data_IF_971447847573
#
_entry.id   IF_971447847573
#
_cell.length_a   1.000
_cell.length_b   1.000
_cell.length_c   1.000
_cell.angle_alpha   90.00
_cell.angle_beta   90.00
_cell.angle_gamma   90.00
#
_symmetry.space_group_name_H-M   'P 1'
#
loop_
_entity.id
_entity.type
_entity.pdbx_description
1 polymer ?
#
# COMPACT_ATOMS: atom_id res chain seq x y z
N UNK A 1 12.25 -26.34 -18.52
CA UNK A 1 12.67 -25.09 -17.29
C UNK A 1 14.36 -25.77 -17.05
N UNK A 2 15.25 -24.80 -16.28
CA UNK A 2 16.32 -24.90 -15.68
C UNK A 2 16.32 -24.64 -14.15
N UNK A 3 16.76 -25.34 -13.22
CA UNK A 3 16.25 -25.07 -12.35
C UNK A 3 17.70 -25.15 -11.64
N UNK A 4 18.32 -24.11 -10.63
CA UNK A 4 19.75 -24.55 -9.48
C UNK A 4 19.85 -24.65 -8.67
N UNK A 5 20.19 -24.92 -7.63
CA UNK A 5 20.13 -24.86 -6.35
C UNK A 5 21.72 -25.49 -5.40
N UNK A 6 22.21 -24.73 -4.62
CA UNK A 6 23.63 -24.76 -4.26
C UNK A 6 23.21 -26.42 -3.19
N UNK A 7 24.18 -26.88 -3.06
CA UNK A 7 24.38 -28.14 -1.69
C UNK A 7 25.08 -27.90 -0.67
N UNK A 8 24.74 -28.64 0.24
CA UNK A 8 25.39 -28.65 1.39
C UNK A 8 27.12 -28.30 1.43
N UNK A 9 27.41 -29.39 0.40
CA UNK A 9 29.06 -29.42 0.41
C UNK A 9 29.67 -28.63 -0.56
N UNK A 10 29.05 -27.30 -1.05
CA UNK A 10 29.40 -26.25 -1.63
C UNK A 10 28.95 -26.38 -3.48
N UNK A 11 28.54 -27.74 -3.68
CA UNK A 11 28.55 -27.80 -4.87
C UNK A 11 26.96 -27.08 -5.39
N UNK A 12 26.74 -27.16 -6.79
CA UNK A 12 25.60 -26.63 -7.65
C UNK A 12 24.94 -27.62 -8.35
N UNK A 13 23.68 -28.04 -8.25
CA UNK A 13 22.87 -28.80 -8.76
C UNK A 13 22.24 -28.16 -9.94
N UNK A 14 22.61 -28.25 -11.20
CA UNK A 14 21.61 -28.42 -12.28
C UNK A 14 20.78 -29.26 -12.79
N UNK A 15 19.41 -28.73 -13.07
CA UNK A 15 18.60 -29.89 -13.00
C UNK A 15 17.27 -29.30 -14.18
N UNK A 16 17.25 -30.02 -15.43
CA UNK A 16 16.36 -29.57 -16.73
C UNK A 16 15.02 -30.28 -16.42
N UNK A 17 13.94 -29.53 -16.08
CA UNK A 17 12.86 -30.10 -15.85
C UNK A 17 11.69 -29.82 -16.73
N UNK A 18 10.28 -30.76 -16.68
CA UNK A 18 9.18 -30.25 -17.34
C UNK A 18 7.94 -30.64 -16.78
N UNK A 19 6.70 -29.74 -16.81
CA UNK A 19 5.58 -30.02 -16.18
C UNK A 19 4.30 -29.47 -17.02
N UNK A 20 3.27 -30.96 -17.16
CA UNK A 20 2.29 -29.82 -17.59
C UNK A 20 1.28 -29.60 -16.62
N UNK A 21 1.16 -28.19 -16.47
CA UNK A 21 0.68 -26.98 -15.69
C UNK A 21 1.23 -27.25 -14.51
N UNK A 22 0.43 -27.50 -13.57
CA UNK A 22 0.68 -26.77 -11.67
C UNK A 22 0.51 -27.58 -11.14
N UNK A 23 1.63 -28.89 -11.10
CA UNK A 23 2.45 -29.79 -10.61
C UNK A 23 4.00 -29.91 -10.52
N UNK A 24 4.65 -30.68 -9.72
CA UNK A 24 5.83 -31.03 -9.42
C UNK A 24 6.50 -31.33 -10.70
N UNK A 25 7.20 -30.30 -11.03
CA UNK A 25 8.26 -30.57 -12.88
C UNK A 25 8.94 -31.61 -12.72
N UNK A 26 9.16 -33.09 -13.06
CA UNK A 26 9.76 -33.93 -13.43
C UNK A 26 11.14 -33.88 -14.57
N UNK A 27 12.27 -34.67 -13.89
CA UNK A 27 13.39 -34.57 -14.85
C UNK A 27 13.50 -34.84 -15.90
N UNK A 28 13.99 -34.68 -16.67
CA UNK A 28 13.75 -34.58 -18.67
C UNK A 28 15.38 -35.09 -18.82
N UNK A 29 15.31 -36.61 -19.25
CA UNK A 29 16.43 -36.84 -19.55
C UNK A 29 17.16 -36.70 -21.18
N UNK A 30 16.31 -35.83 -22.29
CA UNK A 30 17.10 -35.40 -23.43
C UNK A 30 16.09 -33.79 -23.92
N UNK A 31 16.26 -33.09 -22.83
CA UNK A 31 15.21 -31.58 -23.28
C UNK A 31 15.64 -31.34 -24.89
N UNK A 32 15.47 -30.29 -25.37
CA UNK A 32 15.60 -29.62 -26.67
C UNK A 32 16.48 -28.76 -26.56
N UNK A 33 16.90 -28.06 -25.85
CA UNK A 33 18.40 -27.14 -25.56
C UNK A 33 19.05 -27.69 -24.08
N UNK A 34 19.98 -28.11 -24.44
CA UNK A 34 20.90 -28.63 -23.12
C UNK A 34 21.78 -27.72 -22.34
N UNK A 35 21.16 -27.18 -21.27
CA UNK A 35 21.61 -26.19 -20.40
C UNK A 35 23.38 -26.57 -19.55
N UNK A 36 23.86 -26.13 -19.18
CA UNK A 36 25.29 -26.11 -18.81
C UNK A 36 25.44 -25.69 -17.77
N UNK A 37 26.02 -26.27 -16.71
CA UNK A 37 26.64 -25.18 -15.34
C UNK A 37 27.88 -24.62 -15.64
N UNK A 38 27.81 -22.86 -14.89
CA UNK A 38 29.35 -22.09 -15.48
C UNK A 38 29.92 -22.87 -13.88
N UNK A 39 31.14 -22.91 -14.02
CA UNK A 39 32.17 -22.94 -13.33
C UNK A 39 32.30 -21.44 -11.91
N UNK A 40 31.58 -20.32 -12.86
CA UNK A 40 31.23 -19.15 -11.96
C UNK A 40 30.19 -19.43 -10.60
N UNK A 41 29.38 -20.64 -10.86
CA UNK A 41 28.13 -20.57 -9.74
C UNK A 41 28.99 -20.76 -8.64
N UNK A 42 28.38 -19.93 -7.44
CA UNK A 42 29.07 -20.32 -6.10
C UNK A 42 27.76 -19.86 -5.19
N UNK A 43 27.90 -20.79 -3.85
CA UNK A 43 26.86 -20.16 -3.09
C UNK A 43 27.82 -20.01 -1.52
N UNK A 44 27.95 -19.02 -0.90
CA UNK A 44 27.88 -19.06 0.77
C UNK A 44 27.26 -18.53 1.48
N UNK A 45 28.18 -18.08 2.93
CA UNK A 45 27.15 -17.63 3.87
C UNK A 45 26.68 -15.92 3.79
N UNK A 46 27.01 -15.05 3.03
CA UNK A 46 26.97 -13.84 2.35
C UNK A 46 26.18 -13.64 1.01
N UNK A 47 26.67 -14.50 -0.10
CA UNK A 47 26.43 -14.93 -1.15
C UNK A 47 26.23 -15.97 -2.17
N UNK A 48 25.13 -15.76 -3.00
CA UNK A 48 24.69 -16.44 -3.69
C UNK A 48 24.75 -16.38 -4.96
N UNK A 49 25.62 -16.85 -6.27
CA UNK A 49 25.65 -16.69 -7.64
C UNK A 49 25.36 -17.85 -8.28
N UNK A 50 24.46 -18.08 -9.06
CA UNK A 50 24.10 -19.22 -9.97
C UNK A 50 23.95 -19.19 -11.43
N UNK A 51 25.25 -19.06 -12.21
CA UNK A 51 25.02 -19.23 -13.83
C UNK A 51 25.00 -20.60 -14.59
N UNK A 52 24.25 -20.16 -15.52
CA UNK A 52 24.07 -20.88 -16.49
C UNK A 52 23.81 -20.42 -17.76
N UNK A 53 24.43 -21.52 -18.91
CA UNK A 53 24.29 -21.65 -20.75
C UNK A 53 23.48 -21.97 -20.97
N UNK A 54 22.85 -21.59 -22.33
CA UNK A 54 21.70 -22.46 -23.01
C UNK A 54 22.03 -22.25 -24.13
N UNK A 55 22.31 -23.18 -25.13
CA UNK A 55 22.73 -22.74 -26.80
C UNK A 55 21.49 -21.57 -27.28
N UNK A 56 22.16 -20.47 -27.40
CA UNK A 56 20.91 -19.49 -28.76
C UNK A 56 20.21 -19.92 -29.38
N UNK A 57 19.14 -19.51 -29.67
CA UNK A 57 17.98 -19.66 -30.49
C UNK A 57 18.18 -18.53 -32.01
N UNK A 58 19.23 -17.95 -31.81
CA UNK A 58 19.32 -16.52 -32.72
C UNK A 58 18.31 -15.49 -32.64
N UNK A 59 17.34 -15.02 -31.94
CA UNK A 59 16.80 -14.48 -31.27
C UNK A 59 17.56 -13.21 -30.61
N UNK A 60 16.84 -12.42 -30.62
CA UNK A 60 17.39 -11.11 -30.10
C UNK A 60 16.46 -10.72 -28.69
N UNK A 61 15.25 -11.33 -28.84
CA UNK A 61 14.26 -11.23 -27.55
C UNK A 61 13.59 -12.66 -27.27
N UNK A 62 14.20 -12.94 -26.01
CA UNK A 62 13.38 -14.00 -25.25
C UNK A 62 12.60 -13.89 -24.17
N UNK A 63 11.31 -14.16 -24.21
CA UNK A 63 10.72 -14.57 -22.88
C UNK A 63 11.07 -15.17 -22.01
N UNK A 64 11.26 -14.58 -20.71
CA UNK A 64 11.54 -15.60 -20.05
C UNK A 64 10.64 -15.81 -18.32
N UNK A 65 10.17 -17.00 -17.85
CA UNK A 65 9.56 -17.10 -16.39
C UNK A 65 10.80 -17.35 -15.71
N UNK A 66 10.88 -16.65 -14.99
CA UNK A 66 11.86 -16.67 -13.28
C UNK A 66 10.74 -17.10 -12.46
N UNK A 67 11.25 -18.03 -11.00
CA UNK A 67 11.28 -18.08 -9.84
C UNK A 67 12.76 -18.92 -8.86
N UNK A 68 12.29 -18.00 -7.75
CA UNK A 68 13.60 -18.37 -6.89
C UNK A 68 12.35 -18.69 -5.42
N UNK A 69 13.39 -19.36 -4.77
CA UNK A 69 13.44 -19.84 -3.20
C UNK A 69 14.09 -19.22 -2.90
N UNK A 70 14.26 -18.80 -1.10
CA UNK A 70 14.96 -19.19 -0.30
C UNK A 70 15.45 -20.46 0.49
N UNK A 71 14.26 -21.42 -0.25
CA UNK A 71 14.28 -23.05 0.58
C UNK A 71 15.25 -23.96 -0.40
N UNK A 72 16.01 -24.35 -0.18
CA UNK A 72 16.84 -25.44 -0.35
C UNK A 72 15.98 -26.70 -0.59
N UNK A 73 15.87 -27.63 -1.96
CA UNK A 73 15.18 -28.62 -2.18
C UNK A 73 16.43 -30.32 -0.74
N UNK A 74 17.17 -29.59 -0.01
CA UNK A 74 17.90 -30.52 1.23
C UNK A 74 18.84 -31.91 0.38
N UNK A 75 19.06 -31.54 -0.75
CA UNK A 75 19.41 -32.84 -1.39
C UNK A 75 20.10 -32.52 -2.97
N UNK A 76 20.95 -32.92 -2.88
CA UNK A 76 22.08 -32.90 -4.54
C UNK A 76 21.39 -33.41 -5.69
N UNK A 77 20.71 -34.57 -5.63
CA UNK A 77 19.54 -35.14 -6.72
C UNK A 77 19.28 -34.50 -7.75
N UNK A 78 19.09 -33.92 -9.01
CA UNK A 78 18.34 -32.98 -10.14
C UNK A 78 17.01 -33.85 -10.03
N UNK A 79 16.56 -34.81 -9.76
CA UNK A 79 15.39 -35.36 -9.20
C UNK A 79 14.51 -35.00 -7.99
N UNK A 80 15.20 -34.38 -7.30
CA UNK A 80 15.02 -33.60 -5.85
C UNK A 80 13.51 -33.34 -5.76
N UNK A 81 12.15 -33.12 -4.55
CA UNK A 81 11.17 -32.28 -4.93
C UNK A 81 11.77 -31.16 -4.17
N UNK A 82 11.26 -30.68 -5.21
CA UNK A 82 11.25 -28.86 -5.12
C UNK A 82 10.36 -27.96 -4.51
N UNK A 83 10.90 -27.04 -3.43
CA UNK A 83 10.25 -26.67 -2.58
C UNK A 83 9.66 -25.59 -3.10
N UNK A 84 7.91 -24.70 -2.77
CA UNK A 84 7.40 -23.74 -3.37
C UNK A 84 8.75 -22.61 -3.64
N UNK A 85 8.37 -21.94 -4.78
CA UNK A 85 9.13 -20.99 -4.87
C UNK A 85 8.40 -19.31 -4.46
N UNK A 86 9.42 -18.51 -3.68
CA UNK A 86 8.94 -17.37 -2.54
C UNK A 86 8.42 -15.99 -3.58
N UNK A 87 8.69 -16.18 -4.88
CA UNK A 87 8.72 -15.23 -5.96
C UNK A 87 8.83 -15.71 -7.34
N UNK A 88 8.27 -15.37 -8.11
CA UNK A 88 8.22 -15.89 -9.45
C UNK A 88 7.35 -14.85 -10.32
N UNK A 89 7.60 -14.53 -11.77
CA UNK A 89 7.04 -13.82 -12.77
C UNK A 89 7.69 -14.42 -14.07
N UNK A 90 7.12 -13.55 -15.10
CA UNK A 90 7.26 -12.72 -16.64
C UNK A 90 8.24 -12.32 -17.09
N UNK A 91 9.39 -12.15 -17.68
CA UNK A 91 9.95 -11.24 -18.52
C UNK A 91 10.85 -11.52 -19.35
N UNK A 92 11.42 -10.06 -20.01
CA UNK A 92 11.92 -10.36 -21.72
C UNK A 92 13.66 -10.02 -22.26
N UNK A 93 13.92 -11.61 -21.74
CA UNK A 93 15.33 -10.83 -22.24
C UNK A 93 15.95 -10.11 -23.34
N UNK A 94 16.28 -9.25 -23.38
CA UNK A 94 17.09 -8.68 -24.87
C UNK A 94 18.64 -9.25 -24.65
N UNK A 95 18.46 -9.87 -26.01
CA UNK A 95 19.71 -10.49 -26.55
C UNK A 95 20.55 -9.64 -27.29
N UNK A 96 19.86 -8.67 -28.21
CA UNK A 96 20.89 -7.68 -28.61
C UNK A 96 21.91 -6.21 -27.95
N UNK A 97 22.11 -6.80 -26.99
CA UNK A 97 22.86 -6.17 -25.94
C UNK A 97 24.72 -6.49 -25.78
N UNK A 98 25.29 -5.69 -26.83
CA UNK A 98 26.70 -6.41 -26.56
C UNK A 98 27.05 -6.06 -25.35
N UNK A 99 27.47 -7.76 -24.46
CA UNK A 99 28.19 -7.41 -23.38
C UNK A 99 29.58 -7.16 -23.61
N UNK A 100 30.29 -5.88 -23.22
CA UNK A 100 31.28 -5.57 -23.05
C UNK A 100 32.37 -6.27 -22.13
N UNK A 101 33.30 -7.11 -22.65
CA UNK A 101 34.24 -8.39 -21.85
C UNK A 101 35.05 -7.32 -21.41
N UNK A 102 35.15 -7.44 -19.87
CA UNK A 102 35.96 -6.71 -18.94
C UNK A 102 35.10 -6.49 -18.02
N UNK A 103 34.25 -5.65 -17.74
CA UNK A 103 33.24 -5.62 -16.73
C UNK A 103 32.24 -6.49 -16.42
N UNK A 104 32.86 -7.15 -15.27
CA UNK A 104 31.93 -7.83 -14.26
C UNK A 104 31.77 -6.46 -13.63
N UNK A 105 31.23 -5.94 -13.76
CA UNK A 105 30.02 -4.68 -13.15
C UNK A 105 29.72 -5.78 -11.95
N UNK A 106 30.07 -5.41 -11.03
CA UNK A 106 29.47 -5.90 -9.59
C UNK A 106 28.09 -5.21 -10.02
N UNK A 107 26.87 -5.41 -10.65
CA UNK A 107 25.75 -5.10 -10.91
C UNK A 107 25.61 -5.48 -9.42
N UNK A 108 25.05 -5.00 -8.02
CA UNK A 108 24.14 -4.72 -6.96
C UNK A 108 23.06 -5.09 -7.71
N UNK A 109 22.53 -6.12 -7.45
CA UNK A 109 21.47 -7.09 -8.21
C UNK A 109 20.96 -5.77 -9.18
N UNK A 110 21.33 -5.75 -10.89
CA UNK A 110 20.08 -5.23 -11.46
C UNK A 110 18.78 -5.94 -11.50
N UNK A 111 18.14 -5.13 -10.62
CA UNK A 111 16.68 -4.63 -10.10
C UNK A 111 15.74 -4.62 -11.46
N UNK A 112 15.09 -5.14 -12.22
CA UNK A 112 13.95 -5.05 -13.51
C UNK A 112 13.95 -3.73 -12.70
N UNK A 113 13.83 -2.42 -13.75
CA UNK A 113 13.23 -1.10 -13.55
C UNK A 113 11.60 -1.46 -13.64
N UNK A 114 11.02 -0.66 -12.55
CA UNK A 114 9.95 -1.33 -11.71
C UNK A 114 8.96 -0.68 -12.76
N UNK A 115 7.51 -1.75 -13.32
CA UNK A 115 6.81 -1.47 -14.61
C UNK A 115 5.79 -0.24 -13.76
N UNK A 116 5.37 0.30 -15.06
CA UNK A 116 4.77 1.97 -15.15
C UNK A 116 3.48 1.50 -13.97
N UNK A 117 3.08 0.21 -14.23
CA UNK A 117 1.89 0.03 -13.54
C UNK A 117 2.67 -0.29 -11.66
N UNK A 118 3.55 -0.70 -11.48
CA UNK A 118 3.71 0.00 -10.23
C UNK A 118 4.59 0.94 -9.68
N UNK A 119 5.14 1.80 -10.45
CA UNK A 119 4.84 3.07 -10.19
C UNK A 119 3.79 3.79 -9.91
N UNK A 120 3.00 3.64 -10.94
CA UNK A 120 1.74 4.57 -10.36
C UNK A 120 0.73 4.24 -8.97
N UNK A 121 0.93 2.40 -9.05
CA UNK A 121 0.09 1.95 -7.68
C UNK A 121 1.14 2.73 -6.58
N UNK A 122 2.15 3.02 -6.87
CA UNK A 122 3.06 3.03 -5.48
C UNK A 122 3.00 4.63 -5.38
N UNK A 123 3.12 5.53 -6.34
CA UNK A 123 2.82 6.94 -6.16
C UNK A 123 1.11 7.40 -5.73
N UNK A 124 0.29 7.07 -6.18
CA UNK A 124 -1.51 6.85 -5.63
C UNK A 124 -1.44 6.44 -5.05
N UNK A 125 -0.94 5.14 -4.12
CA UNK A 125 -1.18 5.00 -2.71
C UNK A 125 -0.17 5.71 -1.92
N UNK A 126 0.28 5.89 -2.07
CA UNK A 126 1.56 6.89 -1.08
C UNK A 126 0.83 8.44 -1.17
N UNK A 127 0.36 9.04 -2.25
CA UNK A 127 0.05 10.24 -2.10
C UNK A 127 -1.51 9.93 -1.12
N UNK A 128 -2.15 9.13 -1.56
CA UNK A 128 -3.37 9.06 -0.80
C UNK A 128 -2.87 8.61 0.54
N UNK A 129 -2.51 7.41 1.36
CA UNK A 129 -2.96 7.08 2.36
C UNK A 129 -1.38 7.91 3.31
N UNK A 130 -0.59 8.09 2.72
CA UNK A 130 0.59 8.68 3.52
C UNK A 130 0.04 10.76 3.63
N UNK A 131 -0.67 11.10 2.48
CA UNK A 131 -0.72 12.61 2.94
C UNK A 131 -2.37 13.11 2.75
N UNK A 132 -2.79 12.46 1.32
CA UNK A 132 -3.94 13.44 1.53
C UNK A 132 -5.30 13.15 2.09
N UNK A 133 -5.39 11.72 2.71
CA UNK A 133 -6.55 11.40 3.80
C UNK A 133 -5.83 11.67 5.03
N UNK A 134 -4.90 11.52 5.80
CA UNK A 134 -4.21 12.04 7.32
C UNK A 134 -4.38 13.70 7.07
N UNK A 135 -3.80 14.50 6.54
CA UNK A 135 -4.05 15.68 5.57
C UNK A 135 -5.09 16.27 5.66
N UNK A 136 -6.18 15.83 5.13
CA UNK A 136 -7.91 16.00 4.95
C UNK A 136 -8.55 15.62 6.80
N UNK A 137 -8.00 14.89 7.47
CA UNK A 137 -7.85 14.38 8.35
C UNK A 137 -7.98 15.60 9.36
N UNK A 138 -6.60 16.23 9.55
CA UNK A 138 -5.96 17.15 10.30
C UNK A 138 -7.03 18.37 10.12
N UNK A 139 -7.20 18.82 8.63
CA UNK A 139 -8.07 20.05 8.41
C UNK A 139 -9.53 20.21 9.23
N UNK A 140 -10.73 19.39 9.46
CA UNK A 140 -11.20 20.09 10.60
C UNK A 140 -11.17 19.99 11.99
N UNK A 141 -9.95 19.45 11.95
CA UNK A 141 -9.74 19.05 13.63
C UNK A 141 -9.13 20.13 13.84
N UNK A 142 -8.21 20.83 13.33
CA UNK A 142 -7.00 22.30 13.36
C UNK A 142 -8.31 23.39 13.34
N UNK A 143 -8.75 23.84 12.21
CA UNK A 143 -9.66 24.72 11.47
C UNK A 143 -10.98 25.08 12.78
N UNK A 144 -11.77 24.13 13.00
CA UNK A 144 -12.69 24.06 14.03
C UNK A 144 -12.38 24.47 15.56
N UNK A 145 -11.16 24.25 15.91
CA UNK A 145 -10.50 24.97 17.77
C UNK A 145 -10.03 26.45 16.93
N UNK A 146 -9.85 26.66 15.91
CA UNK A 146 -9.02 28.29 15.46
C UNK A 146 -9.93 29.41 14.89
N UNK A 147 -11.25 28.73 13.79
CA UNK A 147 -12.57 29.76 13.29
C UNK A 147 -13.61 28.62 13.47
N UNK A 148 -14.45 30.00 13.26
CA UNK A 148 -15.91 29.63 13.39
C UNK A 148 -16.81 29.49 12.05
N UNK A 149 -16.11 29.66 11.33
CA UNK A 149 -15.75 29.59 9.50
C UNK A 149 -15.58 27.68 9.18
N UNK A 150 -17.18 27.96 8.03
CA UNK A 150 -16.99 26.65 7.60
C UNK A 150 -16.53 25.90 6.16
N UNK A 151 -15.20 27.06 5.87
CA UNK A 151 -14.61 26.31 4.85
C UNK A 151 -13.86 24.83 4.88
N UNK A 152 -13.53 24.65 6.04
CA UNK A 152 -13.04 23.31 6.71
C UNK A 152 -13.71 22.04 6.08
N UNK A 153 -15.11 22.20 5.91
CA UNK A 153 -16.10 21.03 5.62
C UNK A 153 -15.76 21.06 4.17
N UNK A 154 -15.90 22.06 3.07
CA UNK A 154 -15.39 21.92 2.29
C UNK A 154 -14.47 21.42 1.45
N UNK A 155 -13.37 21.99 2.26
CA UNK A 155 -12.30 21.17 2.07
C UNK A 155 -12.00 19.39 2.11
N UNK A 156 -12.37 19.34 3.76
CA UNK A 156 -12.18 17.86 3.93
C UNK A 156 -12.92 16.89 3.18
N UNK A 157 -14.31 17.82 2.50
CA UNK A 157 -15.01 16.84 1.52
C UNK A 157 -14.25 16.64 0.23
N UNK A 158 -13.79 17.68 -0.11
CA UNK A 158 -12.73 17.35 -1.26
C UNK A 158 -11.89 16.96 -1.38
N UNK A 159 -10.87 16.97 -0.25
CA UNK A 159 -9.26 16.42 0.10
C UNK A 159 -9.82 14.95 0.28
N UNK A 160 -10.54 14.60 1.26
CA UNK A 160 -10.94 12.76 1.31
C UNK A 160 -12.32 12.33 0.40
N UNK A 161 -12.95 12.75 0.02
CA UNK A 161 -14.51 12.45 -0.28
C UNK A 161 -14.05 12.24 -1.99
N UNK A 162 -12.81 12.98 -2.43
CA UNK A 162 -12.93 13.57 -4.17
C UNK A 162 -11.66 12.87 -4.24
N UNK A 163 -10.20 13.65 -3.61
CA UNK A 163 -8.96 12.93 -4.12
C UNK A 163 -8.52 12.15 -3.65
N UNK A 164 -8.79 11.86 -2.30
CA UNK A 164 -8.25 10.52 -1.27
C UNK A 164 -8.92 9.39 -2.20
N UNK A 165 -10.06 9.09 -1.86
CA UNK A 165 -11.12 8.79 -2.54
C UNK A 165 -10.50 8.15 -3.85
N UNK A 166 -10.18 8.69 -4.76
CA UNK A 166 -10.36 8.63 -6.02
C UNK A 166 -9.07 7.76 -6.04
N UNK A 167 -8.04 8.52 -5.44
CA UNK A 167 -6.53 7.81 -5.78
C UNK A 167 -7.09 6.53 -4.60
N UNK A 168 -7.35 6.21 -4.02
CA UNK A 168 -7.30 4.34 -3.36
C UNK A 168 -7.99 4.19 -4.62
N UNK A 169 -9.22 4.23 -5.23
CA UNK A 169 -10.00 3.62 -6.40
C UNK A 169 -8.80 3.14 -7.37
N UNK A 170 -8.35 4.27 -7.72
CA UNK A 170 -7.31 4.12 -8.66
C UNK A 170 -5.79 3.32 -8.47
N UNK A 171 -5.18 3.14 -7.51
CA UNK A 171 -4.60 2.86 -6.74
C UNK A 171 -4.93 0.85 -6.65
N UNK A 172 -5.81 0.86 -6.06
CA UNK A 172 -6.71 -1.04 -6.33
C UNK A 172 -6.83 -1.56 -7.57
N UNK A 173 -7.54 -0.34 -7.73
CA UNK A 173 -7.83 -0.74 -9.71
C UNK A 173 -6.14 -1.37 -10.11
N UNK A 174 -5.38 -0.32 -10.43
CA UNK A 174 -3.93 -0.91 -10.92
C UNK A 174 -3.82 -2.22 -10.28
N UNK A 175 -3.95 -2.36 -8.81
CA UNK A 175 -3.41 -3.71 -8.38
C UNK A 175 -4.03 -4.56 -8.75
N UNK A 176 -5.39 -5.00 -9.07
CA UNK A 176 -5.98 -5.76 -9.34
C UNK A 176 -5.80 -6.44 -10.72
N UNK A 177 -5.79 -5.03 -11.60
CA UNK A 177 -5.08 -5.62 -13.10
C UNK A 177 -3.89 -5.79 -13.67
N UNK A 178 -3.27 -5.72 -12.76
CA UNK A 178 -1.50 -5.79 -12.98
C UNK A 178 -0.91 -6.58 -12.25
N UNK A 179 -1.29 -7.62 -10.81
CA UNK A 179 -0.75 -7.80 -10.15
C UNK A 179 -1.36 -9.13 -9.65
N UNK A 180 -0.82 -10.39 -9.81
CA UNK A 180 -1.47 -11.43 -9.37
C UNK A 180 -1.36 -11.95 -8.16
N UNK A 181 -1.81 -13.11 -7.77
CA UNK A 181 -1.22 -13.74 -6.45
C UNK A 181 -2.56 -13.28 -5.38
N UNK A 182 -3.58 -12.39 -5.18
CA UNK A 182 -4.89 -12.51 -4.52
C UNK A 182 -4.31 -11.95 -3.24
N UNK A 183 -4.83 -11.86 -1.79
CA UNK A 183 -4.80 -11.88 -0.61
C UNK A 183 -4.06 -12.24 0.15
N UNK A 184 -2.85 -12.43 -0.13
CA UNK A 184 -1.54 -13.51 -0.05
C UNK A 184 -0.36 -13.01 1.17
N UNK A 185 -0.83 -11.41 1.38
CA UNK A 185 0.26 -10.63 2.28
C UNK A 185 -0.42 -9.63 3.05
N UNK A 186 0.37 -9.41 4.05
CA UNK A 186 -0.14 -8.29 4.99
C UNK A 186 -0.56 -6.98 4.07
N UNK A 187 0.31 -6.25 3.33
CA UNK A 187 0.42 -5.17 2.72
C UNK A 187 -1.13 -5.30 1.49
N UNK A 188 -1.17 -6.37 1.17
CA UNK A 188 -2.82 -6.63 0.40
C UNK A 188 -4.24 -6.78 0.87
N UNK A 189 -3.74 -7.58 2.25
CA UNK A 189 -4.68 -7.40 3.15
C UNK A 189 -5.48 -6.00 3.32
N UNK A 190 -4.44 -5.49 3.89
CA UNK A 190 -4.58 -4.06 4.45
C UNK A 190 -5.06 -3.40 3.28
N UNK A 191 -4.42 -3.57 2.08
CA UNK A 191 -5.09 -2.68 1.37
C UNK A 191 -6.37 -2.46 0.44
N UNK A 192 -6.79 -4.01 0.26
CA UNK A 192 -8.17 -4.11 0.20
C UNK A 192 -9.04 -3.77 1.76
N UNK A 193 -8.57 -3.58 2.57
CA UNK A 193 -9.12 -2.97 3.89
C UNK A 193 -9.41 -1.56 3.50
N UNK A 194 -8.46 -1.13 3.35
CA UNK A 194 -8.02 0.25 3.32
C UNK A 194 -9.26 1.14 1.93
N UNK A 195 -9.26 0.36 1.15
CA UNK A 195 -10.36 0.53 -0.21
C UNK A 195 -11.94 0.40 0.31
N UNK A 196 -12.08 -0.73 0.68
CA UNK A 196 -13.12 -0.57 1.65
C UNK A 196 -13.96 0.31 2.54
N UNK A 197 -12.64 0.76 3.64
CA UNK A 197 -12.86 1.63 4.74
C UNK A 197 -12.92 3.03 4.09
N UNK A 198 -12.41 3.20 3.03
CA UNK A 198 -12.66 4.34 2.04
C UNK A 198 -14.07 4.84 1.52
N UNK A 199 -14.39 3.47 1.20
CA UNK A 199 -16.45 3.68 0.48
C UNK A 199 -16.88 3.67 1.33
N UNK A 200 -17.08 2.74 2.63
CA UNK A 200 -17.72 3.03 3.86
C UNK A 200 -17.37 4.67 4.37
N UNK A 201 -16.56 4.86 5.03
CA UNK A 201 -16.01 6.42 5.19
C UNK A 201 -16.81 7.11 4.40
N UNK A 202 -16.65 7.31 3.44
CA UNK A 202 -16.99 8.41 2.03
C UNK A 202 -18.80 8.29 2.39
N UNK A 203 -19.46 6.75 2.10
CA UNK A 203 -20.90 7.06 2.53
C UNK A 203 -21.47 7.27 3.66
N UNK A 204 -20.41 7.20 4.89
CA UNK A 204 -21.22 7.18 6.18
C UNK A 204 -20.72 8.86 6.33
N UNK A 205 -20.01 9.42 5.56
CA UNK A 205 -19.73 10.73 5.75
C UNK A 205 -21.07 11.85 5.38
N UNK A 206 -21.42 11.03 4.11
CA UNK A 206 -22.39 11.47 3.01
C UNK A 206 -23.81 11.55 3.76
N UNK A 207 -23.97 10.44 4.65
CA UNK A 207 -25.25 9.46 5.77
C UNK A 207 -25.39 11.15 6.32
N UNK A 208 -23.90 11.19 7.44
CA UNK A 208 -23.90 11.95 8.56
C UNK A 208 -23.96 13.22 8.15
N UNK A 209 -24.06 13.87 7.12
CA UNK A 209 -23.85 15.46 6.70
C UNK A 209 -24.95 15.54 6.15
N UNK A 210 -25.06 15.05 4.90
CA UNK A 210 -26.60 15.21 4.18
C UNK A 210 -27.84 14.58 4.57
N UNK A 211 -27.96 13.51 5.19
CA UNK A 211 -29.10 12.73 5.90
C UNK A 211 -29.41 13.45 7.19
N UNK A 212 -30.50 14.52 7.19
CA UNK A 212 -31.12 14.96 8.44
C UNK A 212 -31.97 14.09 9.17
N UNK A 213 -31.53 12.88 10.34
CA UNK A 213 -31.87 11.81 10.99
C UNK A 213 -33.09 13.22 12.00
N UNK A 214 -33.80 12.90 11.75
CA UNK A 214 -35.07 13.65 13.42
C UNK A 214 -33.94 13.61 14.50
N UNK A 215 -34.33 14.19 15.26
CA UNK A 215 -33.50 14.50 16.55
C UNK A 215 -33.86 12.81 17.03
N UNK A 216 -32.61 12.10 17.26
CA UNK A 216 -32.71 11.03 18.27
C UNK A 216 -32.35 11.36 19.68
N UNK A 217 -33.31 10.70 20.81
CA UNK A 217 -33.24 10.64 21.98
C UNK A 217 -31.90 10.39 22.57
N UNK A 218 -30.79 9.96 21.84
CA UNK A 218 -29.11 10.02 22.25
C UNK A 218 -28.19 10.82 21.72
N UNK A 219 -29.31 12.27 21.82
CA UNK A 219 -28.32 13.31 20.60
C UNK A 219 -26.92 13.57 21.98
N UNK A 220 -25.75 14.26 21.95
CA UNK A 220 -25.14 14.69 22.81
C UNK A 220 -25.42 16.28 23.75
N UNK A 221 -24.91 16.38 24.28
CA UNK A 221 -24.95 18.05 24.55
C UNK A 221 -24.75 18.93 23.61
N UNK A 222 -23.83 18.56 23.07
CA UNK A 222 -23.17 19.32 21.67
C UNK A 222 -23.96 19.40 20.44
N UNK A 223 -24.96 18.72 20.35
CA UNK A 223 -26.39 18.46 19.76
C UNK A 223 -25.80 17.42 18.39
N UNK A 224 -24.73 16.78 18.84
CA UNK A 224 -24.24 15.71 17.78
C UNK A 224 -24.63 14.50 17.86
N UNK A 225 -25.60 13.60 17.14
CA UNK A 225 -25.91 12.43 16.79
C UNK A 225 -25.25 11.36 16.60
N UNK A 226 -25.05 9.93 17.23
CA UNK A 226 -24.57 8.81 17.42
C UNK A 226 -23.35 8.23 15.67
N UNK A 227 -24.00 8.93 14.64
CA UNK A 227 -23.30 8.12 13.69
C UNK A 227 -22.12 9.65 13.46
N UNK A 228 -22.21 10.30 13.95
CA UNK A 228 -20.89 11.68 13.96
C UNK A 228 -19.75 11.00 14.88
N UNK A 229 -19.90 10.55 15.59
CA UNK A 229 -18.78 9.83 16.37
C UNK A 229 -18.17 8.71 15.75
N UNK A 230 -19.06 7.70 15.83
CA UNK A 230 -19.09 6.58 14.21
C UNK A 230 -17.73 6.94 13.51
N UNK A 231 -18.35 8.16 12.24
CA UNK A 231 -17.49 8.87 11.53
C UNK A 231 -16.44 9.34 11.70
N UNK A 232 -16.28 9.56 12.89
CA UNK A 232 -14.68 9.79 13.61
C UNK A 232 -13.94 9.02 13.56
N UNK A 233 -14.12 8.14 14.54
CA UNK A 233 -13.67 7.22 15.23
C UNK A 233 -13.11 6.48 13.80
N UNK A 234 -14.19 5.71 12.91
CA UNK A 234 -14.02 5.24 11.71
C UNK A 234 -13.15 5.92 11.01
N UNK A 235 -12.99 6.75 10.81
CA UNK A 235 -11.91 7.97 9.87
C UNK A 235 -10.90 7.53 10.56
N UNK A 236 -10.51 7.88 11.62
CA UNK A 236 -9.04 7.34 12.57
C UNK A 236 -8.72 5.97 12.43
N UNK A 237 -9.23 4.90 12.50
CA UNK A 237 -8.70 3.78 12.00
C UNK A 237 -8.69 3.48 10.55
N UNK A 238 -9.19 3.78 9.69
CA UNK A 238 -9.07 4.40 8.19
C UNK A 238 -7.36 5.07 7.74
N UNK A 239 -7.35 5.60 8.81
CA UNK A 239 -6.19 6.37 8.74
C UNK A 239 -4.92 5.75 9.15
N UNK A 240 -4.87 4.85 10.19
CA UNK A 240 -4.03 4.06 11.12
C UNK A 240 -3.89 2.89 10.12
N UNK A 241 -5.16 2.08 8.80
CA UNK A 241 -4.69 1.33 8.29
C UNK A 241 -4.10 1.74 7.25
N UNK A 242 -4.38 3.23 6.23
CA UNK A 242 -3.33 3.48 5.16
C UNK A 242 -2.00 3.54 5.65
N UNK A 243 -2.04 4.22 6.93
CA UNK A 243 -0.48 3.92 7.56
C UNK A 243 0.30 2.47 7.56
N UNK A 244 -0.34 1.70 7.51
CA UNK A 244 -0.08 -0.20 7.31
C UNK A 244 0.19 -0.55 6.45
N UNK A 245 -1.01 0.05 5.32
CA UNK A 245 -0.41 -0.41 3.99
C UNK A 245 0.62 0.08 3.31
N UNK A 246 0.79 1.54 3.39
CA UNK A 246 2.13 2.23 3.15
C UNK A 246 3.64 1.42 3.59
N UNK A 247 3.38 1.61 4.91
CA UNK A 247 4.83 0.57 5.47
C UNK A 247 4.96 -0.51 4.98
N UNK A 248 3.73 -1.51 4.67
CA UNK A 248 3.96 -2.68 4.36
C UNK A 248 4.39 -2.79 2.93
N UNK A 249 3.77 -1.92 2.28
CA UNK A 249 3.73 -1.81 0.79
C UNK A 249 5.45 -1.32 0.19
N UNK A 250 6.43 -0.72 1.50
CA UNK A 250 7.95 -0.36 1.23
C UNK A 250 8.68 -0.91 1.82
N UNK A 251 8.20 -2.09 2.69
CA UNK A 251 9.15 -2.63 4.06
C UNK A 251 9.25 -4.50 3.31
N UNK A 252 7.99 -5.08 2.92
CA UNK A 252 7.33 -6.40 2.51
C UNK A 252 7.35 -6.48 0.98
N UNK A 253 6.79 -5.83 0.49
CA UNK A 253 6.16 -5.89 -1.09
C UNK A 253 7.65 -5.19 -1.94
N UNK A 254 7.81 -4.36 -1.64
CA UNK A 254 8.90 -3.40 -2.71
C UNK A 254 10.07 -4.09 -2.50
N UNK A 255 10.93 -5.25 -2.17
CA UNK A 255 11.75 -6.08 -2.05
C UNK A 255 11.59 -7.46 -2.83
N UNK A 256 10.07 -7.85 -3.00
CA UNK A 256 9.79 -9.12 -3.79
C UNK A 256 9.28 -8.55 -4.82
N UNK A 257 9.63 -7.35 -5.06
CA UNK A 257 8.35 -6.70 -6.51
C UNK A 257 9.77 -6.26 -7.35
N UNK A 258 10.92 -5.74 -6.63
CA UNK A 258 12.53 -4.77 -7.56
C UNK A 258 13.56 -5.50 -7.38
N UNK A 259 13.44 -6.42 -6.42
CA UNK A 259 14.70 -7.54 -5.88
C UNK A 259 15.77 -6.24 -5.12
N UNK A 260 15.49 -5.47 -4.48
CA UNK A 260 16.03 -4.48 -3.44
C UNK A 260 15.38 -4.29 -2.07
N UNK A 261 16.36 -3.48 -0.99
CA UNK A 261 15.11 -2.78 0.10
C UNK A 261 14.95 -1.65 0.03
N UNK A 262 13.71 -1.42 0.20
CA UNK A 262 13.47 0.23 0.67
C UNK A 262 15.02 0.82 1.44
N UNK A 263 15.32 2.14 1.11
CA UNK A 263 16.35 2.60 1.71
C UNK A 263 15.94 2.73 2.71
N UNK A 264 17.41 2.43 4.12
CA UNK A 264 16.39 3.21 5.24
C UNK A 264 16.07 4.64 5.81
N UNK A 265 16.96 5.49 5.13
CA UNK A 265 16.33 6.84 4.99
C UNK A 265 14.90 7.02 4.70
N UNK A 266 14.48 6.21 3.55
CA UNK A 266 12.88 6.57 3.25
C UNK A 266 11.91 6.17 4.42
N UNK A 267 12.44 4.43 5.06
CA UNK A 267 11.48 4.11 6.01
C UNK A 267 12.01 5.02 7.39
N UNK A 268 12.88 5.51 7.66
CA UNK A 268 13.12 6.83 9.10
C UNK A 268 12.21 7.95 8.77
N UNK A 269 11.96 8.32 7.38
CA UNK A 269 11.52 9.67 6.96
C UNK A 269 10.25 9.38 7.11
N UNK A 270 9.28 8.13 6.76
CA UNK A 270 8.67 7.80 6.57
C UNK A 270 7.57 7.83 8.04
N UNK A 271 8.58 7.24 9.07
CA UNK A 271 7.94 7.23 10.30
C UNK A 271 8.37 8.37 10.90
N UNK A 272 8.78 9.46 11.09
CA UNK A 272 9.17 10.90 11.25
C UNK A 272 7.90 11.28 10.75
N UNK A 273 7.20 11.42 9.54
CA UNK A 273 5.84 12.10 8.95
C UNK A 273 5.06 11.51 9.61
N UNK A 274 4.77 10.17 9.70
CA UNK A 274 3.50 9.95 10.76
C UNK A 274 3.49 10.35 11.68
N UNK A 275 4.94 10.30 12.84
CA UNK A 275 4.86 11.31 13.88
C UNK A 275 4.70 12.50 14.21
N UNK A 276 4.98 13.23 13.39
CA UNK A 276 4.39 14.59 12.67
C UNK A 276 3.17 14.96 12.56
N UNK A 277 2.17 14.00 11.63
CA UNK A 277 0.89 13.59 11.58
C UNK A 277 -0.09 13.51 13.04
N UNK A 278 0.55 12.03 13.71
CA UNK A 278 -0.38 11.91 14.93
C UNK A 278 0.43 12.93 15.67
N UNK A 279 1.56 13.22 16.24
CA UNK A 279 1.48 14.39 16.87
C UNK A 279 0.50 15.41 16.66
N UNK A 280 0.14 16.35 15.52
CA UNK A 280 -0.49 17.39 14.98
C UNK A 280 -1.98 17.08 15.25
N UNK A 281 -2.58 15.98 15.40
CA UNK A 281 -3.61 15.41 15.31
C UNK A 281 -3.94 15.26 17.08
N UNK A 282 -2.91 15.02 18.00
CA UNK A 282 -2.98 14.99 19.39
C UNK A 282 -2.87 16.34 19.75
N UNK A 283 -1.87 16.84 19.68
CA UNK A 283 -1.69 18.66 19.91
C UNK A 283 -3.43 19.20 19.35
N UNK A 284 -4.12 19.39 18.33
CA UNK A 284 -5.67 19.29 18.11
C UNK A 284 -6.10 18.80 18.93
N UNK A 285 -6.32 17.27 19.80
CA UNK A 285 -7.06 16.83 20.45
C UNK A 285 -7.03 17.83 21.75
N UNK A 286 -5.95 17.62 22.55
CA UNK A 286 -5.45 18.34 23.84
C UNK A 286 -5.80 19.75 23.69
N UNK A 287 -5.16 20.92 22.84
CA UNK A 287 -5.29 22.41 23.21
C UNK A 287 -6.65 22.84 22.48
N UNK A 288 -7.16 22.30 20.82
CA UNK A 288 -8.36 22.93 20.75
C UNK A 288 -9.60 22.18 20.31
N UNK A 289 -9.62 21.02 20.66
CA UNK A 289 -10.91 20.77 21.71
C UNK A 289 -11.45 21.30 22.71
N UNK A 290 -11.12 22.06 23.54
CA UNK A 290 -11.96 22.57 24.60
C UNK A 290 -12.10 23.85 24.07
N UNK A 291 -11.31 24.84 23.01
CA UNK A 291 -11.34 25.95 22.76
C UNK A 291 -12.68 25.88 21.69
N UNK A 292 -12.87 24.78 21.19
CA UNK A 292 -13.64 24.31 19.98
C UNK A 292 -14.98 24.23 20.57
N UNK A 293 -15.34 23.59 21.93
CA UNK A 293 -16.50 22.96 22.59
C UNK A 293 -17.01 24.45 23.32
N UNK A 294 -15.81 25.40 23.57
CA UNK A 294 -16.63 26.63 24.02
C UNK A 294 -17.07 27.35 22.92
N UNK A 295 -16.31 27.66 21.89
CA UNK A 295 -16.84 28.32 20.77
C UNK A 295 -18.09 27.86 20.45
N UNK A 296 -18.62 26.86 20.36
CA UNK A 296 -19.55 25.80 20.29
C UNK A 296 -21.08 26.38 21.11
N UNK A 297 -20.60 26.38 22.36
CA UNK A 297 -21.30 26.75 23.38
C UNK A 297 -21.86 27.86 23.53
N UNK A 298 -20.71 28.72 23.24
CA UNK A 298 -21.18 30.42 23.14
C UNK A 298 -22.26 30.66 21.81
N UNK A 299 -21.82 29.53 20.39
CA UNK A 299 -22.92 29.91 19.75
C UNK A 299 -24.05 29.49 19.73
N UNK A 300 -24.45 28.53 20.71
CA UNK A 300 -25.52 27.75 20.77
C UNK A 300 -26.59 29.00 22.14
N UNK A 301 -25.78 29.54 22.91
CA UNK A 301 -26.47 30.50 23.56
C UNK A 301 -26.90 31.47 23.52
N UNK A 302 -26.44 31.94 22.28
CA UNK A 302 -26.32 33.25 21.35
C UNK A 302 -27.70 33.07 20.29
N UNK A 303 -27.67 31.73 19.95
CA UNK A 303 -28.97 31.47 18.41
C UNK A 303 -30.44 31.41 20.09
N UNK A 304 -30.27 30.54 20.85
CA UNK A 304 -31.28 30.66 22.02
C UNK A 304 -31.70 32.24 22.13
N UNK A 305 -30.71 33.02 22.54
CA UNK A 305 -30.98 34.63 23.37
C UNK A 305 -31.80 35.14 21.77
N UNK A 306 -31.39 34.77 20.30
CA UNK A 306 -31.83 35.80 19.36
C UNK A 306 -33.32 35.02 19.08
N UNK A 307 -33.38 33.63 19.64
CA UNK A 307 -34.51 33.41 19.15
C UNK A 307 -35.70 33.83 20.08
N UNK A 308 -35.50 33.76 21.21
CA UNK A 308 -36.10 34.16 22.41
C UNK A 308 -36.90 35.45 22.46
N UNK A 309 -35.84 36.78 21.42
CA UNK A 309 -36.04 38.26 21.50
C UNK A 309 -37.06 38.50 20.12
N UNK A 310 -36.14 37.37 19.03
CA UNK A 310 -37.69 37.34 18.22
C UNK A 310 -38.78 36.78 18.74
N UNK A 311 -38.91 35.68 19.40
CA UNK A 311 -40.32 35.47 20.03
C UNK A 311 -41.56 36.91 20.38
N UNK A 312 -40.19 36.96 21.62
CA UNK A 312 -40.75 38.62 22.16
C UNK A 312 -41.13 39.37 21.71
N UNK A 313 -40.22 39.92 20.24
CA UNK A 313 -40.73 40.99 19.65
C UNK A 313 -41.82 40.50 18.46
N UNK A 314 -42.14 39.41 18.20
CA UNK A 314 -43.39 39.13 17.32
C UNK A 314 -45.05 39.11 18.10
N UNK A 315 -44.61 38.88 19.53
CA UNK A 315 -45.76 39.13 20.75
C UNK A 315 -46.08 40.10 20.80
N UNK A 316 -45.61 41.63 20.12
CA UNK A 316 -45.43 42.89 20.86
C UNK A 316 -46.38 43.64 19.36
N UNK A 317 -45.58 43.42 18.41
CA UNK A 317 -46.41 43.15 17.03
C UNK A 317 -47.70 42.78 16.21
N UNK A 318 -48.28 41.97 17.25
CA UNK A 318 -49.31 41.51 16.72
C UNK A 318 -50.40 41.51 17.65
N UNK A 319 -50.63 42.92 18.27
CA UNK A 319 -51.39 43.62 19.22
C UNK A 319 -51.98 45.40 18.10
#
# INVERSE_FOLDING_TARGET
MVILWPNSDGSVTLSQRSVPGHAQPKLVSSPPSVASLSASSYSNTSNTQLTFSIPSTSTTSQPLIYAYSATNPSSSSPDAIIKIHTSFGTTTLDLSAALSSGQVSTSTGGGSSPSKALIAHVVLGVLSTAFFIPIGALVPRIARGLTGKRWWFATHQAVQGVIGLGMVVAAFVIAVWNFDGGINSSHRLFGALMFIFMLVQSSLGMFVHYIKIARHRFTAESGRGPSNFIHMIFGAVTVCVGFWTTWEGMNSEWPDAVGTKAPIGLKVGYWFWVSILALSYLLGLAFLLPRQLRMERERREGNIRMESFKAKLASIGGA
#
